data_IF_310232426490
#
_entry.id   IF_310232426490
#
_cell.length_a   1.000
_cell.length_b   1.000
_cell.length_c   1.000
_cell.angle_alpha   90.00
_cell.angle_beta   90.00
_cell.angle_gamma   90.00
#
_symmetry.space_group_name_H-M   'P 1'
#
loop_
_entity.id
_entity.type
_entity.pdbx_description
1 polymer ?
#
# COMPACT_ATOMS: atom_id res chain seq x y z
N UNK A 1 17.35 -7.45 4.66
CA UNK A 1 17.44 -6.28 4.17
C UNK A 1 16.42 -5.58 4.92
N UNK A 2 17.08 -4.67 6.05
CA UNK A 2 15.88 -3.54 6.48
C UNK A 2 15.86 -1.98 5.87
N UNK A 3 15.03 -1.45 5.38
CA UNK A 3 15.00 -0.29 4.35
C UNK A 3 14.70 0.86 5.44
N UNK A 4 16.06 1.26 5.71
CA UNK A 4 16.05 2.73 7.07
C UNK A 4 14.57 3.27 6.75
N UNK A 5 13.92 3.11 7.87
CA UNK A 5 13.16 4.45 8.23
C UNK A 5 11.76 4.02 6.90
N UNK A 6 11.28 2.80 6.54
CA UNK A 6 10.13 2.67 5.59
C UNK A 6 8.82 1.82 6.64
N UNK A 7 9.01 1.80 7.81
CA UNK A 7 8.18 0.85 8.74
C UNK A 7 6.93 2.20 9.63
N UNK A 8 5.90 3.17 8.16
CA UNK A 8 4.97 3.41 8.87
C UNK A 8 3.70 2.59 9.43
N UNK A 9 3.58 1.65 9.04
CA UNK A 9 2.60 0.83 9.21
C UNK A 9 2.93 -0.11 11.22
N UNK A 10 1.59 0.50 12.25
CA UNK A 10 1.68 -0.19 13.24
C UNK A 10 1.43 -1.26 14.17
N UNK A 11 0.98 -2.40 12.73
CA UNK A 11 0.57 -3.82 12.93
C UNK A 11 1.76 -4.55 11.50
N UNK A 12 0.92 -6.18 11.85
CA UNK A 12 1.72 -6.35 10.62
C UNK A 12 1.56 -6.04 9.58
N UNK A 13 2.38 -6.13 8.52
CA UNK A 13 2.57 -6.16 7.12
C UNK A 13 1.82 -7.25 6.15
N UNK A 14 0.87 -7.43 5.94
CA UNK A 14 0.29 -8.79 5.50
C UNK A 14 0.49 -9.19 4.47
N UNK A 15 0.73 -8.16 3.33
CA UNK A 15 0.36 -8.23 1.66
C UNK A 15 1.20 -6.76 0.89
N UNK A 16 2.40 -7.28 0.04
CA UNK A 16 2.74 -6.42 -1.28
C UNK A 16 2.73 -5.78 -2.27
N UNK A 17 2.40 -4.97 -3.19
CA UNK A 17 3.08 -5.00 -4.48
C UNK A 17 3.88 -4.02 -5.30
N UNK A 18 4.16 -4.58 -6.05
CA UNK A 18 5.46 -3.04 -6.90
C UNK A 18 4.37 -2.81 -8.31
N UNK A 19 4.75 -1.92 -8.51
CA UNK A 19 4.04 -1.22 -9.53
C UNK A 19 4.58 -1.96 -10.82
N UNK A 20 4.28 -1.87 -11.75
CA UNK A 20 5.28 -2.50 -13.39
C UNK A 20 5.92 -1.95 -13.29
N UNK A 21 6.24 -0.65 -13.47
CA UNK A 21 7.24 0.30 -13.52
C UNK A 21 8.48 0.01 -12.78
N UNK A 22 8.79 -0.69 -12.05
CA UNK A 22 9.25 -0.43 -10.46
C UNK A 22 9.77 0.82 -9.85
N UNK A 23 8.90 1.38 -9.82
CA UNK A 23 9.04 2.67 -9.06
C UNK A 23 8.08 2.88 -7.87
N UNK A 24 7.06 2.17 -7.79
CA UNK A 24 5.99 2.12 -6.35
C UNK A 24 6.39 0.93 -5.80
N UNK A 25 6.16 0.96 -4.59
CA UNK A 25 5.64 -0.54 -3.51
C UNK A 25 4.23 0.07 -2.91
N UNK A 26 3.63 -0.80 -2.93
CA UNK A 26 2.08 -0.91 -2.16
C UNK A 26 2.25 -1.80 -1.00
N UNK A 27 2.12 -1.99 0.15
CA UNK A 27 2.31 -2.39 1.14
C UNK A 27 0.45 -2.37 2.23
N UNK A 28 -0.16 -3.30 2.80
CA UNK A 28 -1.23 -4.00 3.33
C UNK A 28 -1.24 -4.05 4.89
N UNK A 29 -1.59 -3.72 5.88
CA UNK A 29 -1.16 -4.19 6.92
C UNK A 29 -2.56 -4.55 7.94
N UNK A 30 -2.52 -4.87 8.80
CA UNK A 30 -3.39 -5.45 10.11
C UNK A 30 -4.00 -4.05 10.65
N UNK A 31 -3.52 -3.01 10.35
CA UNK A 31 -3.71 -1.47 10.98
C UNK A 31 -4.43 -1.06 9.59
N UNK A 32 -5.24 -1.49 8.98
CA UNK A 32 -6.29 -1.43 7.95
C UNK A 32 -5.85 -0.37 7.30
N UNK A 33 -4.70 -0.05 6.61
CA UNK A 33 -4.18 0.80 5.95
C UNK A 33 -3.33 0.32 4.85
N UNK A 34 -3.63 0.88 4.01
CA UNK A 34 -2.64 1.02 2.68
C UNK A 34 -1.77 2.12 2.81
N UNK A 35 -0.17 1.80 2.67
CA UNK A 35 0.52 3.10 2.18
C UNK A 35 1.68 2.41 1.08
N UNK A 36 1.88 3.23 0.32
CA UNK A 36 2.32 3.73 -0.97
C UNK A 36 3.39 4.68 -1.14
N UNK A 37 4.84 4.03 -1.83
CA UNK A 37 5.75 4.59 -1.72
C UNK A 37 6.50 4.34 -3.06
N UNK A 38 6.95 5.50 -3.36
CA UNK A 38 8.02 5.80 -4.86
C UNK A 38 9.52 5.42 -3.78
N UNK A 39 10.19 4.53 -4.66
CA UNK A 39 11.37 3.90 -4.13
C UNK A 39 12.47 4.43 -4.53
N UNK A 40 12.44 5.81 -5.13
CA UNK A 40 13.21 6.97 -6.01
C UNK A 40 13.11 8.23 -4.54
N UNK A 41 11.82 8.29 -3.73
CA UNK A 41 11.96 9.30 -3.16
C UNK A 41 12.25 8.94 -1.19
N UNK A 42 12.08 10.02 -0.55
CA UNK A 42 12.68 9.29 0.85
C UNK A 42 11.46 8.82 1.12
N UNK A 43 11.14 7.55 2.10
CA UNK A 43 9.86 7.48 2.57
C UNK A 43 9.06 8.16 3.39
N UNK A 44 9.33 10.13 3.85
CA UNK A 44 8.19 10.91 4.21
C UNK A 44 7.29 11.20 3.14
N UNK A 45 7.51 10.93 1.98
CA UNK A 45 6.36 11.68 0.92
C UNK A 45 5.71 10.35 0.43
N UNK A 46 5.52 9.13 1.36
CA UNK A 46 4.81 7.98 1.35
C UNK A 46 3.50 8.46 1.00
N UNK A 47 2.45 7.84 0.72
CA UNK A 47 0.92 8.23 0.45
C UNK A 47 0.35 6.93 1.15
N UNK A 48 -0.52 7.14 2.87
CA UNK A 48 -1.03 6.33 3.10
C UNK A 48 -2.44 7.22 3.39
N UNK A 49 -3.32 5.59 2.91
CA UNK A 49 -4.81 5.22 3.24
C UNK A 49 -4.97 5.16 4.62
N UNK A 50 -5.67 5.85 4.83
CA UNK A 50 -5.99 4.84 6.66
C UNK A 50 -7.55 4.51 6.46
N UNK A 51 -7.81 3.54 6.54
CA UNK A 51 -8.88 2.94 6.93
C UNK A 51 -9.53 2.14 5.31
N UNK A 52 -8.64 1.57 5.06
CA UNK A 52 -8.86 1.23 3.58
C UNK A 52 -9.51 -0.23 3.42
N UNK A 53 -9.66 -0.89 4.51
CA UNK A 53 -10.96 -2.09 5.14
C UNK A 53 -10.83 -1.47 6.22
N UNK A 54 -12.19 -2.25 6.68
CA UNK A 54 -12.64 -2.41 7.74
C UNK A 54 -11.94 -3.70 8.68
N UNK A 55 -10.56 -3.41 8.91
CA UNK A 55 -9.96 -4.64 9.71
C UNK A 55 -8.71 -4.61 8.33
N UNK A 56 -7.62 -5.99 8.62
CA UNK A 56 -6.93 -6.09 7.91
C UNK A 56 -6.68 -6.18 6.34
N UNK A 57 -5.66 -5.12 5.84
CA UNK A 57 -5.16 -5.95 4.77
C UNK A 57 -4.86 -7.04 4.15
N UNK A 58 -5.28 -8.05 3.03
CA UNK A 58 -4.56 -9.24 3.16
C UNK A 58 -4.23 -9.35 1.67
N UNK A 59 -4.83 -8.39 0.53
CA UNK A 59 -4.59 -8.35 -0.90
C UNK A 59 -4.24 -7.36 -1.12
N UNK A 60 -3.18 -7.32 -2.21
CA UNK A 60 -3.05 -6.08 -2.84
C UNK A 60 -2.08 -5.99 -4.11
N UNK A 61 -2.32 -5.77 -5.34
CA UNK A 61 -2.08 -6.09 -6.75
C UNK A 61 -2.26 -4.64 -7.18
N UNK A 62 -1.18 -3.79 -8.36
CA UNK A 62 -1.33 -2.94 -9.47
C UNK A 62 -1.87 -3.49 -10.27
N UNK A 63 -3.07 -2.46 -11.18
CA UNK A 63 -3.30 -3.24 -12.46
C UNK A 63 -2.42 -2.49 -13.36
N UNK A 64 -1.87 -1.30 -13.02
CA UNK A 64 -0.96 -0.52 -13.93
C UNK A 64 -0.24 0.34 -13.06
N UNK A 65 0.54 1.77 -13.67
CA UNK A 65 1.53 1.78 -12.74
C UNK A 65 0.81 3.33 -11.49
N UNK A 66 -0.68 3.51 -12.13
CA UNK A 66 -1.06 4.11 -11.13
C UNK A 66 -2.77 4.10 -10.30
N UNK A 67 -2.67 2.24 -10.85
CA UNK A 67 -3.88 1.76 -9.77
C UNK A 67 -3.83 1.00 -9.75
N UNK A 68 -4.20 0.50 -8.37
CA UNK A 68 -4.53 -0.12 -7.37
C UNK A 68 -5.34 -1.27 -7.04
N UNK A 69 -5.58 -2.63 -6.46
CA UNK A 69 -7.17 -3.26 -6.07
C UNK A 69 -6.33 -3.56 -4.88
N UNK A 70 -6.82 -3.52 -3.94
CA UNK A 70 -7.00 -4.23 -2.71
C UNK A 70 -8.11 -5.11 -1.87
N UNK A 71 -8.05 -6.35 -1.19
CA UNK A 71 -9.07 -6.74 -0.35
C UNK A 71 -8.51 -7.17 0.63
N UNK A 72 -9.57 -7.22 2.00
CA UNK A 72 -9.45 -7.20 3.55
C UNK A 72 -10.23 -7.94 4.06
N UNK A 73 -10.28 -8.01 5.22
CA UNK A 73 -10.79 -8.38 5.96
C UNK A 73 -12.32 -8.20 5.92
N UNK A 74 -12.82 -7.18 5.69
CA UNK A 74 -14.34 -6.82 5.67
C UNK A 74 -15.01 -7.40 4.42
N UNK A 75 -14.42 -8.23 3.78
CA UNK A 75 -14.74 -9.05 2.85
C UNK A 75 -14.94 -8.66 1.41
N UNK A 76 -14.62 -6.97 1.04
CA UNK A 76 -14.41 -6.08 0.37
C UNK A 76 -13.49 -6.19 -0.62
N UNK A 77 -13.47 -5.80 -1.84
CA UNK A 77 -12.24 -5.66 -2.81
C UNK A 77 -12.83 -4.25 -3.35
N UNK A 78 -11.22 -2.84 -3.11
CA UNK A 78 -11.41 -1.90 -3.74
C UNK A 78 -10.49 -1.56 -4.54
N UNK A 79 -10.97 -0.81 -5.67
CA UNK A 79 -10.23 -0.19 -6.96
C UNK A 79 -9.75 1.31 -6.74
N UNK A 80 -8.36 1.23 -6.19
CA UNK A 80 -7.96 3.32 -6.32
C UNK A 80 -7.04 3.70 -7.39
N UNK A 81 -7.35 4.71 -7.88
CA UNK A 81 -6.63 5.64 -8.30
C UNK A 81 -5.56 6.79 -7.76
N UNK A 82 -4.22 6.13 -8.22
CA UNK A 82 -3.24 7.43 -7.52
C UNK A 82 -3.29 8.82 -8.67
N UNK A 83 -3.61 9.89 -7.83
CA UNK A 83 -3.71 11.06 -8.17
C UNK A 83 -2.59 11.58 -7.82
N UNK A 84 -1.77 12.07 -8.83
CA UNK A 84 -1.04 13.07 -8.08
C UNK A 84 -1.38 14.69 -7.84
N UNK A 85 -1.54 15.25 -6.65
CA UNK A 85 -1.35 16.34 -6.34
C UNK A 85 -0.27 17.58 -6.55
#
# INVERSE_FOLDING_TARGET
VKLKNMLYHTARINCLAWSPDSTMVATGSLDTSVIIYDVNKPASHRITVKGAHLGGVYGLAFNDDHTIVSSGEDACIRLWRLVQQ
#
